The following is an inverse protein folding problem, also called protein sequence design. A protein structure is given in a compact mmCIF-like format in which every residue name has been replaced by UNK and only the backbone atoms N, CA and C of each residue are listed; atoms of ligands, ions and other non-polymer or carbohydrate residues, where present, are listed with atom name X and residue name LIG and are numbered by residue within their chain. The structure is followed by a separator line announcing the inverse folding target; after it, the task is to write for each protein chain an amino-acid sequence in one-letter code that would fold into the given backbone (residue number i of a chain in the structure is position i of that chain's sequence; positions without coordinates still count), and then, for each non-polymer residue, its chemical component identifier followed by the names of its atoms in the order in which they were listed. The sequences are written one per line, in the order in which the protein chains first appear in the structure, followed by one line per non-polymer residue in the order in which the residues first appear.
data_IF_913707651902
#
_entry.id   IF_913707651902
#
_cell.length_a   1.000
_cell.length_b   1.000
_cell.length_c   1.000
_cell.angle_alpha   90.00
_cell.angle_beta   90.00
_cell.angle_gamma   90.00
#
_symmetry.space_group_name_H-M   'P 1'
#
loop_
_entity.id
_entity.type
_entity.pdbx_description
1 polymer ?
#
# COMPACT_ATOMS: atom_id res chain seq x y z
N UNK A 1 -9.31 -14.23 5.79
CA UNK A 1 -7.99 -13.09 5.34
C UNK A 1 -9.13 -12.04 4.63
N UNK A 2 -9.33 -10.81 5.08
CA UNK A 2 -9.72 -9.63 4.47
C UNK A 2 -9.34 -9.22 3.18
N UNK A 3 -9.70 -8.61 1.99
CA UNK A 3 -9.31 -8.22 0.74
C UNK A 3 -9.70 -7.02 0.13
N UNK A 4 -10.29 -6.54 1.14
CA UNK A 4 -11.00 -4.92 0.43
C UNK A 4 -10.12 -4.38 1.56
N UNK A 5 -9.67 -3.35 0.42
CA UNK A 5 -8.78 -1.74 1.35
C UNK A 5 -9.95 -0.79 1.46
N UNK A 6 -9.42 0.04 1.89
CA UNK A 6 -10.71 1.19 2.23
C UNK A 6 -11.08 2.04 0.70
N UNK A 7 -12.50 1.71 1.18
CA UNK A 7 -13.22 1.87 -0.28
C UNK A 7 -13.56 1.35 -1.52
N UNK A 8 -13.27 -0.20 -0.88
CA UNK A 8 -12.95 -1.14 -2.41
C UNK A 8 -14.27 -1.87 -1.45
N UNK A 9 -15.35 -2.19 -2.77
CA UNK A 9 -16.55 -3.30 -2.28
C UNK A 9 -16.37 -4.09 -3.43
N UNK A 10 -17.50 -4.66 -2.41
CA UNK A 10 -17.52 -6.78 -3.09
C UNK A 10 -19.05 -6.34 -2.72
N UNK A 11 -19.51 -6.75 -4.27
CA UNK A 11 -21.32 -7.27 -4.18
C UNK A 11 -21.11 -8.58 -4.56
N UNK A 12 -22.27 -9.10 -3.41
CA UNK A 12 -22.85 -10.44 -3.29
C UNK A 12 -23.88 -10.42 -3.64
N UNK A 13 -24.51 -11.65 -4.61
CA UNK A 13 -25.73 -11.64 -5.16
C UNK A 13 -26.13 -12.80 -4.85
N UNK A 14 -27.07 -13.20 -4.11
CA UNK A 14 -27.84 -14.72 -3.50
C UNK A 14 -29.46 -14.47 -4.30
N UNK A 15 -29.20 -15.38 -5.18
CA UNK A 15 -30.87 -15.41 -5.66
C UNK A 15 -31.58 -16.76 -5.26
N UNK A 16 -32.68 -16.22 -4.67
CA UNK A 16 -33.71 -16.50 -4.13
C UNK A 16 -35.18 -17.35 -5.26
N UNK A 17 -35.52 -18.83 -4.80
CA UNK A 17 -36.74 -18.79 -5.32
C UNK A 17 -37.99 -19.31 -4.81
N UNK A 18 -39.30 -18.86 -4.81
CA UNK A 18 -40.30 -18.87 -4.66
C UNK A 18 -40.48 -20.30 -5.06
N UNK A 19 -42.06 -20.61 -4.49
CA UNK A 19 -42.71 -22.28 -4.34
C UNK A 19 -42.69 -22.59 -5.82
N UNK A 20 -43.23 -21.62 -6.91
CA UNK A 20 -43.95 -21.96 -7.87
C UNK A 20 -42.58 -21.41 -8.95
N UNK A 21 -41.16 -21.36 -8.64
CA UNK A 21 -39.66 -21.53 -9.22
C UNK A 21 -39.51 -19.86 -9.48
N UNK A 22 -40.40 -19.01 -9.42
CA UNK A 22 -40.38 -17.23 -9.86
C UNK A 22 -38.39 -16.88 -8.81
N UNK A 23 -37.70 -16.44 -9.72
CA UNK A 23 -36.47 -15.88 -9.06
C UNK A 23 -36.23 -14.35 -8.30
N UNK A 24 -35.44 -14.05 -7.91
CA UNK A 24 -35.55 -13.16 -6.90
C UNK A 24 -33.87 -12.90 -6.43
N UNK A 25 -33.26 -11.90 -6.83
CA UNK A 25 -32.05 -11.43 -6.13
C UNK A 25 -31.91 -10.90 -5.03
N UNK A 26 -31.34 -11.55 -4.11
CA UNK A 26 -30.61 -9.94 -2.71
C UNK A 26 -29.59 -9.94 -2.74
N UNK A 27 -28.91 -8.45 -2.82
CA UNK A 27 -27.53 -7.95 -3.17
C UNK A 27 -27.11 -7.51 -1.87
N UNK A 28 -25.80 -7.68 -1.50
CA UNK A 28 -25.15 -7.37 -0.02
C UNK A 28 -23.84 -7.09 -1.01
N UNK A 29 -23.57 -5.26 0.12
CA UNK A 29 -22.79 -4.82 -0.53
C UNK A 29 -21.61 -4.96 0.88
N UNK A 30 -20.05 -5.67 0.53
CA UNK A 30 -19.25 -5.44 1.78
C UNK A 30 -18.66 -4.34 1.62
N UNK A 31 -18.43 -3.16 2.60
CA UNK A 31 -17.15 -2.07 2.58
C UNK A 31 -16.08 -2.75 2.83
N UNK A 32 -15.15 -2.44 2.24
CA UNK A 32 -13.67 -2.52 2.47
C UNK A 32 -13.17 -1.40 3.59
N UNK A 33 -12.28 -1.55 4.48
CA UNK A 33 -11.57 -0.74 5.34
C UNK A 33 -10.03 -0.62 5.47
N UNK A 34 -9.41 0.23 5.82
CA UNK A 34 -8.11 0.00 5.46
C UNK A 34 -6.93 -0.69 6.46
N UNK A 35 -6.50 -2.15 6.22
CA UNK A 35 -5.63 -2.48 6.99
C UNK A 35 -4.52 -2.01 7.37
N UNK A 36 -3.55 -1.91 8.29
CA UNK A 36 -2.50 -0.97 8.96
C UNK A 36 -1.19 -1.73 8.31
N UNK A 37 -0.70 -1.76 7.01
CA UNK A 37 0.62 -2.05 6.58
C UNK A 37 2.06 -2.58 7.85
N UNK A 38 2.48 -3.57 8.31
CA UNK A 38 3.89 -4.12 8.84
C UNK A 38 4.63 -4.23 8.13
N UNK A 39 5.56 -3.98 8.90
CA UNK A 39 7.24 -3.68 8.67
C UNK A 39 8.49 -4.64 9.36
N UNK A 40 8.75 -5.17 8.84
CA UNK A 40 10.21 -5.66 9.52
C UNK A 40 11.60 -5.86 8.30
N UNK A 41 12.29 -6.71 8.86
CA UNK A 41 13.75 -6.88 7.89
C UNK A 41 14.73 -5.95 8.62
N UNK A 42 15.87 -5.35 7.88
CA UNK A 42 16.89 -4.69 8.11
C UNK A 42 16.27 -3.39 7.68
N UNK A 43 16.36 -2.54 8.73
CA UNK A 43 15.68 -1.12 8.97
C UNK A 43 17.24 0.05 9.28
N UNK A 44 18.44 -0.90 9.75
CA UNK A 44 19.78 -0.01 9.67
C UNK A 44 20.77 -0.50 8.45
N UNK A 45 21.66 0.39 8.90
CA UNK A 45 22.96 0.14 8.31
C UNK A 45 24.05 1.30 8.79
N UNK A 46 25.48 0.72 8.38
CA UNK A 46 26.71 1.44 8.68
C UNK A 46 27.58 1.19 7.73
N UNK A 47 28.26 2.88 7.56
CA UNK A 47 29.35 3.20 6.74
C UNK A 47 30.19 3.09 7.85
N UNK A 48 31.69 3.27 7.19
CA UNK A 48 32.63 3.97 8.20
C UNK A 48 33.53 4.88 6.91
N UNK A 49 34.01 6.05 7.67
CA UNK A 49 34.50 7.43 6.87
C UNK A 49 36.02 6.34 5.96
N UNK A 50 36.33 6.63 5.17
CA UNK A 50 37.25 6.04 3.86
C UNK A 50 37.50 4.34 4.07
N UNK A 51 36.41 3.88 4.30
CA UNK A 51 36.48 2.86 3.93
C UNK A 51 35.78 1.75 2.88
N UNK A 52 35.81 1.70 1.81
CA UNK A 52 35.19 0.45 0.94
C UNK A 52 34.41 1.63 0.44
N UNK A 53 35.19 3.05 -0.10
CA UNK A 53 34.80 4.27 -0.81
C UNK A 53 34.93 3.70 -2.19
N UNK A 54 33.43 3.49 -2.84
CA UNK A 54 33.66 3.68 -4.10
C UNK A 54 34.16 4.15 -5.36
N UNK A 55 33.99 4.11 -6.95
CA UNK A 55 34.80 4.67 -7.74
C UNK A 55 34.05 6.16 -8.14
N UNK A 56 32.66 6.48 -7.26
CA UNK A 56 32.29 7.25 -7.20
C UNK A 56 32.67 8.46 -6.17
N UNK A 57 33.55 8.01 -5.19
CA UNK A 57 33.54 8.86 -3.88
C UNK A 57 32.57 8.90 -3.16
N UNK A 58 31.79 7.63 -3.07
CA UNK A 58 30.65 7.60 -2.16
C UNK A 58 31.22 6.56 -1.01
N UNK A 59 30.05 6.62 -0.15
CA UNK A 59 30.02 5.26 0.83
C UNK A 59 28.60 4.39 0.90
N UNK A 60 28.34 3.48 0.50
CA UNK A 60 27.36 2.88 0.59
C UNK A 60 27.29 1.29 1.26
N UNK A 61 25.39 1.36 2.01
CA UNK A 61 25.15 0.35 1.92
C UNK A 61 23.99 -0.32 1.51
N UNK A 62 23.64 -1.21 1.66
CA UNK A 62 22.13 -1.84 0.91
C UNK A 62 21.74 -2.62 2.06
N UNK A 63 20.15 -2.46 2.29
CA UNK A 63 19.48 -3.71 2.83
C UNK A 63 18.40 -3.99 2.70
N UNK A 64 17.36 -4.47 2.80
CA UNK A 64 15.90 -4.99 2.59
C UNK A 64 15.12 -5.23 3.86
N UNK A 65 14.09 -3.88 3.27
CA UNK A 65 12.65 -3.84 4.09
C UNK A 65 11.62 -4.97 3.87
N UNK A 66 10.80 -5.23 4.74
CA UNK A 66 9.72 -6.34 4.16
C UNK A 66 8.49 -5.26 4.50
N UNK A 67 7.17 -5.40 3.44
CA UNK A 67 6.06 -5.25 4.50
C UNK A 67 5.09 -6.07 3.77
N UNK A 68 4.24 -6.04 4.82
CA UNK A 68 2.98 -7.11 4.49
C UNK A 68 1.76 -6.02 4.69
N UNK A 69 0.84 -6.41 4.07
CA UNK A 69 -0.79 -5.27 4.21
C UNK A 69 -1.60 -6.50 4.13
N UNK A 70 -2.69 -6.91 4.67
CA UNK A 70 -4.06 -7.58 4.35
C UNK A 70 -4.36 -7.13 3.27
N UNK A 71 -4.93 -6.11 2.50
CA UNK A 71 -5.37 -5.20 1.46
C UNK A 71 -4.77 -5.85 0.52
N UNK A 72 -5.45 -5.98 -0.77
CA UNK A 72 -5.17 -6.14 -2.13
C UNK A 72 -4.06 -5.48 -3.12
N UNK A 73 -3.09 -5.86 -2.99
CA UNK A 73 -2.25 -4.80 -3.99
C UNK A 73 -1.46 -3.84 -2.92
N UNK A 74 -1.70 -3.68 -1.65
CA UNK A 74 -0.96 -2.91 -0.16
C UNK A 74 0.03 -3.24 -0.06
N UNK A 75 0.81 -4.77 -0.11
CA UNK A 75 1.91 -4.92 -0.07
C UNK A 75 3.20 -4.82 -0.78
N UNK A 76 3.38 -3.54 -0.94
CA UNK A 76 4.93 -3.19 -1.29
C UNK A 76 4.67 -1.09 -1.15
N UNK A 77 6.29 -0.74 -1.19
CA UNK A 77 6.64 0.44 -1.17
C UNK A 77 5.79 1.27 -1.65
N UNK A 78 5.63 2.44 -1.22
CA UNK A 78 5.61 3.92 -2.00
C UNK A 78 6.88 4.62 -2.27
N UNK A 79 7.74 4.01 -3.58
CA UNK A 79 9.06 4.40 -4.23
C UNK A 79 9.02 5.86 -4.53
N UNK A 80 7.85 6.68 -4.75
CA UNK A 80 8.10 8.18 -5.03
C UNK A 80 7.90 8.74 -3.67
N UNK A 81 7.62 8.68 -2.15
CA UNK A 81 7.52 8.86 -1.16
C UNK A 81 8.45 8.80 -0.15
N UNK A 82 9.97 9.08 -0.60
CA UNK A 82 10.94 9.45 0.76
C UNK A 82 11.33 10.33 1.67
N UNK A 83 10.93 10.17 3.00
CA UNK A 83 11.45 11.54 3.51
C UNK A 83 12.59 11.81 4.10
N UNK A 84 13.38 12.49 3.56
CA UNK A 84 14.86 12.81 3.78
C UNK A 84 15.03 14.08 4.73
N UNK A 85 15.63 13.61 6.11
CA UNK A 85 15.44 14.89 7.11
C UNK A 85 16.46 15.88 6.70
N UNK A 86 16.48 17.23 7.04
CA UNK A 86 16.52 18.40 6.00
C UNK A 86 18.40 18.33 6.46
N UNK A 87 18.90 17.64 7.66
CA UNK A 87 20.31 17.57 7.98
C UNK A 87 21.26 16.29 7.47
N UNK A 88 20.54 15.12 7.41
CA UNK A 88 21.24 14.37 6.23
C UNK A 88 21.88 14.41 4.92
N UNK A 89 23.17 14.16 5.27
CA UNK A 89 24.32 14.44 3.89
C UNK A 89 23.98 13.59 3.14
N UNK A 90 24.00 12.19 3.33
CA UNK A 90 23.37 10.78 2.61
C UNK A 90 21.54 10.78 1.65
N UNK A 91 21.49 10.06 0.94
CA UNK A 91 20.65 9.99 0.40
C UNK A 91 19.92 8.17 0.26
N UNK A 92 18.49 7.92 0.45
CA UNK A 92 18.19 6.58 0.36
C UNK A 92 17.42 6.58 -1.03
N UNK A 93 17.53 5.10 -1.36
CA UNK A 93 16.28 4.70 -2.51
C UNK A 93 15.95 3.55 -2.10
N UNK A 94 14.31 3.17 -2.19
CA UNK A 94 14.03 1.95 -1.68
C UNK A 94 13.14 1.67 -3.17
N UNK A 95 13.18 0.51 -3.58
CA UNK A 95 12.41 0.23 -4.62
C UNK A 95 11.17 -0.84 -3.93
N UNK A 96 10.60 -1.33 -5.12
CA UNK A 96 8.39 -1.23 -4.51
C UNK A 96 8.95 -3.00 -4.09
N UNK A 97 9.95 -4.18 -4.01
CA UNK A 97 10.24 -4.97 -2.98
C UNK A 97 10.45 -4.69 -1.57
N UNK A 98 11.28 -3.45 -1.60
CA UNK A 98 11.50 -3.12 -0.35
C UNK A 98 13.42 -3.36 -0.29
N UNK A 99 14.19 -3.70 -1.37
CA UNK A 99 15.61 -3.19 -1.62
C UNK A 99 15.68 -1.41 -1.22
N UNK A 100 16.46 -1.38 -0.15
CA UNK A 100 17.24 0.31 -0.27
C UNK A 100 18.30 -0.09 -0.32
N UNK A 101 19.50 1.50 -0.89
CA UNK A 101 20.40 1.81 -1.03
C UNK A 101 20.61 3.17 -0.48
N UNK A 102 21.60 3.32 0.83
CA UNK A 102 21.91 4.35 1.27
C UNK A 102 23.40 4.60 0.52
N UNK A 103 23.58 6.00 0.47
CA UNK A 103 25.13 6.66 -0.34
C UNK A 103 25.32 8.27 0.28
N UNK A 104 25.99 8.08 0.76
CA UNK A 104 27.05 9.81 1.02
C UNK A 104 28.19 9.89 0.72
N UNK A 105 27.92 11.17 0.02
CA UNK A 105 29.83 11.39 -0.41
C UNK A 105 30.78 11.35 0.80
N UNK A 106 31.94 10.77 -0.08
CA UNK A 106 33.22 10.18 1.64
C UNK A 106 33.62 11.65 1.95
N UNK A 107 33.69 12.87 1.03
CA UNK A 107 34.09 13.86 1.66
C UNK A 107 33.22 14.65 2.29
N UNK A 108 31.58 14.05 2.36
CA UNK A 108 31.10 15.20 3.23
C UNK A 108 31.04 14.10 5.18
N UNK A 109 32.05 13.61 4.96
CA UNK A 109 32.25 12.86 6.16
C UNK A 109 33.44 13.22 6.70
N UNK A 110 33.71 13.57 6.39
CA UNK A 110 35.51 14.02 6.84
C UNK A 110 35.78 14.48 8.16
N UNK A 111 34.91 15.42 8.47
CA UNK A 111 34.98 15.62 9.67
C UNK A 111 34.82 15.18 11.30
N UNK A 112 34.53 13.44 10.94
CA UNK A 112 34.00 12.86 11.64
C UNK A 112 36.12 12.23 12.32
N UNK A 113 36.31 12.16 13.37
CA UNK A 113 36.55 12.09 14.31
C UNK A 113 37.46 10.39 14.80
N UNK A 114 38.02 9.58 14.93
CA UNK A 114 38.27 7.96 15.32
C UNK A 114 36.93 7.82 16.53
N UNK A 115 36.25 6.83 15.99
CA UNK A 115 35.52 6.89 16.66
C UNK A 115 33.31 7.34 17.14
N UNK A 116 33.93 9.31 16.28
CA UNK A 116 32.96 9.74 16.66
C UNK A 116 31.58 9.33 15.55
N UNK A 117 30.54 9.30 15.45
CA UNK A 117 29.31 8.57 15.03
C UNK A 117 28.25 9.99 14.43
N UNK A 118 27.89 9.85 13.54
CA UNK A 118 26.25 10.69 12.69
C UNK A 118 25.22 9.40 12.38
N UNK A 119 24.08 10.12 12.77
CA UNK A 119 23.17 9.11 13.04
C UNK A 119 22.27 10.30 11.79
N UNK A 120 22.10 9.21 10.90
CA UNK A 120 21.03 9.90 9.64
C UNK A 120 19.61 8.80 9.49
N UNK A 121 18.11 9.76 9.51
CA UNK A 121 17.19 8.96 9.42
C UNK A 121 16.56 9.13 8.06
N UNK A 122 15.76 8.29 7.84
CA UNK A 122 15.12 8.68 6.35
C UNK A 122 13.48 7.22 6.65
N UNK A 123 12.77 8.26 6.40
CA UNK A 123 11.26 7.46 6.35
C UNK A 123 10.65 6.91 5.09
N UNK A 124 10.31 5.84 5.35
CA UNK A 124 9.89 5.07 3.89
C UNK A 124 8.30 4.84 4.09
N UNK A 125 7.67 4.59 3.35
CA UNK A 125 6.35 4.36 3.34
C UNK A 125 5.94 3.11 2.53
N UNK A 126 4.92 2.74 3.00
CA UNK A 126 3.94 1.42 2.32
C UNK A 126 2.97 1.89 1.42
N UNK A 127 2.75 1.25 0.33
CA UNK A 127 1.55 1.97 -0.98
C UNK A 127 0.37 1.62 0.04
N UNK A 128 -0.30 3.05 0.28
CA UNK A 128 -1.43 3.12 0.90
C UNK A 128 -2.77 3.01 -0.66
N UNK A 129 -3.87 2.51 -0.45
CA UNK A 129 -5.16 2.88 -1.50
C UNK A 129 -5.31 4.46 -1.16
N UNK A 130 -5.44 4.73 -2.72
CA UNK A 130 -5.62 6.50 -2.71
C UNK A 130 -7.11 6.66 -1.84
N UNK A 131 -7.44 7.79 -1.26
CA UNK A 131 -8.59 7.88 -0.85
C UNK A 131 -9.32 7.84 -1.94
N UNK A 132 -10.40 6.81 -1.65
CA UNK A 132 -11.64 7.42 -2.70
C UNK A 132 -12.64 8.05 -2.16
N UNK A 133 -12.51 8.71 -3.08
CA UNK A 133 -13.89 9.99 -2.69
C UNK A 133 -15.13 9.16 -3.77
N UNK A 134 -16.06 8.44 -2.73
CA UNK A 134 -16.99 8.06 -2.82
C UNK A 134 -18.07 8.65 -3.77
N UNK A 135 -17.88 7.96 -5.39
CA UNK A 135 -19.46 8.91 -6.41
C UNK A 135 -20.57 8.36 -5.71
N UNK A 136 -21.24 9.27 -5.13
CA UNK A 136 -22.82 8.68 -4.35
C UNK A 136 -23.12 7.56 -5.12
N UNK A 137 -23.80 6.97 -4.35
CA UNK A 137 -24.59 5.73 -4.76
C UNK A 137 -25.78 6.05 -5.72
N UNK A 138 -25.65 5.82 -7.39
CA UNK A 138 -26.93 6.65 -8.01
C UNK A 138 -27.70 5.34 -7.83
N UNK A 139 -28.88 5.57 -7.46
CA UNK A 139 -30.05 4.85 -7.70
C UNK A 139 -30.26 3.43 -7.71
N UNK A 140 -30.73 2.73 -6.94
CA UNK A 140 -31.25 1.70 -6.99
C UNK A 140 -32.25 1.71 -7.87
N UNK A 141 -32.00 1.07 -9.19
CA UNK A 141 -32.93 0.92 -10.81
C UNK A 141 -34.33 0.17 -9.77
N UNK A 142 -35.32 0.87 -9.48
CA UNK A 142 -36.49 0.06 -9.28
C UNK A 142 -37.01 -0.83 -10.68
N UNK A 143 -36.72 -2.07 -10.17
CA UNK A 143 -37.54 -3.01 -11.77
C UNK A 143 -38.95 -2.43 -11.46
N UNK A 144 -39.92 -2.29 -12.53
CA UNK A 144 -41.15 -2.45 -12.17
C UNK A 144 -41.73 -3.28 -11.94
N UNK A 145 -42.58 -2.97 -11.73
CA UNK A 145 -43.46 -4.53 -11.12
C UNK A 145 -43.83 -5.20 -12.41
N UNK A 146 -44.11 -6.82 -12.29
CA UNK A 146 -44.45 -7.31 -13.06
C UNK A 146 -45.84 -7.47 -13.92
N UNK A 147 -46.11 -6.72 -15.07
CA UNK A 147 -46.99 -6.72 -15.90
C UNK A 147 -48.65 -7.92 -15.44
N UNK A 148 -49.76 -7.76 -14.83
CA UNK A 148 -50.60 -8.15 -14.82
C UNK A 148 -50.70 -9.49 -15.67
N UNK A 149 -50.52 -10.70 -15.06
CA UNK A 149 -50.69 -11.44 -16.29
C UNK A 149 -52.51 -12.13 -16.79
N UNK A 150 -52.77 -11.49 -17.86
CA UNK A 150 -54.00 -11.60 -18.46
C UNK A 150 -54.68 -13.31 -18.00
N UNK A 151 -55.31 -13.29 -17.60
CA UNK A 151 -56.29 -14.69 -17.97
C UNK A 151 -56.65 -14.82 -18.91
N UNK A 152 -56.97 -14.95 -19.82
CA UNK A 152 -58.21 -15.66 -20.11
C UNK A 152 -59.69 -15.76 -19.74
N UNK A 153 -60.37 -15.28 -20.29
CA UNK A 153 -62.17 -15.48 -19.83
C UNK A 153 -62.33 -17.02 -19.65
N UNK A 154 -63.38 -17.45 -18.97
CA UNK A 154 -63.88 -18.68 -19.40
C UNK A 154 -64.82 -18.71 -18.16
#
# INVERSE_FOLDING_TARGET
MQYLGQGDTRTEVFTVYAKDGTAHDITVVVNGVNDAATFSGNDAGAVTEDLNVSAANTLDYSGKLNVADADQGQASFDTARVDNKTNNLGSITIDADGNWHYSVDNAKVQYLGQGDTRTEVFTVYARTAPPTTSPSSSTASTMPPPSPATMPAR
#
